data_IF_787380781314
#
_entry.id   IF_787380781314
#
_cell.length_a   1.000
_cell.length_b   1.000
_cell.length_c   1.000
_cell.angle_alpha   90.00
_cell.angle_beta   90.00
_cell.angle_gamma   90.00
#
_symmetry.space_group_name_H-M   'P 1'
#
loop_
_entity.id
_entity.type
_entity.pdbx_description
1 polymer ?
#
# COMPACT_ATOMS: atom_id res chain seq x y z
N UNK A 1 -12.99 26.22 -23.32
CA UNK A 1 -11.98 27.22 -22.72
C UNK A 1 -12.09 26.05 -20.87
N UNK A 2 -10.54 25.65 -20.92
CA UNK A 2 -10.46 25.04 -19.14
C UNK A 2 -10.15 26.16 -17.99
N UNK A 3 -11.13 26.17 -17.49
CA UNK A 3 -10.86 26.96 -16.27
C UNK A 3 -10.06 26.49 -15.25
N UNK A 4 -8.93 27.82 -14.97
CA UNK A 4 -7.64 27.39 -14.68
C UNK A 4 -8.07 27.73 -12.89
N UNK A 5 -8.37 26.97 -12.21
CA UNK A 5 -8.16 27.30 -10.53
C UNK A 5 -6.69 26.87 -9.73
N UNK A 6 -5.83 27.71 -10.13
CA UNK A 6 -4.73 27.89 -9.26
C UNK A 6 -5.23 28.32 -7.51
N UNK A 7 -4.63 27.46 -6.82
CA UNK A 7 -5.34 27.37 -5.51
C UNK A 7 -3.48 27.35 -5.16
N UNK A 8 -3.00 28.54 -4.45
CA UNK A 8 -1.64 28.25 -4.06
C UNK A 8 -1.93 28.77 -2.38
N UNK A 9 -1.74 27.86 -1.68
CA UNK A 9 -1.34 28.02 -0.35
C UNK A 9 -0.28 27.98 0.10
N UNK A 10 0.36 28.94 0.63
CA UNK A 10 1.87 29.22 1.33
C UNK A 10 1.20 29.13 2.65
N UNK A 11 1.27 27.50 3.18
CA UNK A 11 1.34 27.29 4.32
C UNK A 11 2.73 27.08 5.08
N UNK A 12 3.16 28.31 6.12
CA UNK A 12 4.54 28.51 6.75
C UNK A 12 4.07 27.49 7.59
N UNK A 13 4.57 26.70 8.15
CA UNK A 13 4.75 25.66 9.23
C UNK A 13 3.12 25.54 9.87
N UNK A 14 2.63 25.29 9.55
CA UNK A 14 1.34 24.13 9.85
C UNK A 14 0.30 23.42 8.75
N UNK A 15 -0.26 22.38 9.23
CA UNK A 15 -0.80 21.32 8.58
C UNK A 15 -1.76 21.89 7.79
N UNK A 16 -1.83 21.97 6.60
CA UNK A 16 -2.99 21.96 5.70
C UNK A 16 -4.55 20.88 5.77
N UNK A 17 -5.54 21.67 5.58
CA UNK A 17 -6.34 20.73 5.30
C UNK A 17 -7.37 20.86 3.65
N UNK A 18 -7.73 20.05 3.02
CA UNK A 18 -8.63 20.43 1.76
C UNK A 18 -9.62 19.18 1.80
N UNK A 19 -10.97 19.28 1.19
CA UNK A 19 -12.06 18.61 1.31
C UNK A 19 -12.04 17.55 -0.02
N UNK A 20 -10.60 17.06 -0.66
CA UNK A 20 -10.34 16.87 -1.75
C UNK A 20 -9.14 17.28 -2.31
N UNK A 21 -8.26 16.37 -3.09
CA UNK A 21 -7.25 16.99 -3.74
C UNK A 21 -6.82 16.48 -5.07
N UNK A 22 -6.89 17.16 -6.01
CA UNK A 22 -6.87 16.75 -7.70
C UNK A 22 -5.59 17.46 -8.18
N UNK A 23 -4.48 16.54 -8.49
CA UNK A 23 -3.36 17.28 -9.27
C UNK A 23 -3.65 16.88 -11.02
N UNK A 24 -3.81 17.52 -11.44
CA UNK A 24 -4.13 17.30 -13.19
C UNK A 24 -2.94 18.44 -14.04
N UNK A 25 -2.35 18.47 -13.24
CA UNK A 25 -1.27 19.16 -14.08
C UNK A 25 -0.12 19.90 -13.26
N UNK A 26 1.19 20.31 -13.63
CA UNK A 26 2.14 21.16 -13.30
C UNK A 26 2.71 20.22 -11.81
N UNK A 27 3.29 20.79 -10.95
CA UNK A 27 4.63 19.97 -9.53
C UNK A 27 3.41 20.24 -8.64
N UNK A 28 2.86 19.57 -7.63
CA UNK A 28 2.48 19.42 -6.43
C UNK A 28 3.60 18.60 -5.50
N UNK A 29 4.20 18.90 -4.80
CA UNK A 29 5.07 18.71 -3.64
C UNK A 29 4.77 18.96 -2.42
N UNK A 30 4.78 17.75 -1.63
CA UNK A 30 4.37 17.79 0.12
C UNK A 30 5.50 17.78 0.70
N UNK A 31 6.53 18.80 0.36
CA UNK A 31 7.71 18.91 0.83
C UNK A 31 7.90 18.69 2.28
N UNK A 32 6.98 18.59 3.58
CA UNK A 32 7.48 18.80 4.48
C UNK A 32 5.79 18.97 5.49
N UNK A 33 5.64 18.90 6.47
CA UNK A 33 4.56 18.92 7.45
C UNK A 33 3.41 17.86 7.09
N UNK A 34 2.66 18.81 7.79
CA UNK A 34 0.69 17.55 7.43
C UNK A 34 0.08 18.14 6.30
N UNK A 35 -0.16 17.23 5.68
CA UNK A 35 -1.56 17.34 4.73
C UNK A 35 -2.65 16.79 5.34
N UNK A 36 -4.03 16.80 5.13
CA UNK A 36 -5.00 16.24 5.45
C UNK A 36 -6.33 16.18 4.26
N UNK A 37 -6.52 15.38 3.94
CA UNK A 37 -7.33 15.35 2.66
C UNK A 37 -8.39 14.55 3.33
N UNK A 38 -9.77 15.29 3.34
CA UNK A 38 -10.79 14.93 4.08
C UNK A 38 -12.06 14.32 2.90
N UNK A 39 -11.18 13.69 1.91
CA UNK A 39 -12.01 13.12 0.49
C UNK A 39 -11.00 12.50 -0.49
N UNK A 40 -11.33 12.59 -1.45
CA UNK A 40 -10.34 11.76 -2.45
C UNK A 40 -9.30 12.41 -3.24
N UNK A 41 -7.99 11.38 -3.09
CA UNK A 41 -6.61 12.17 -3.69
C UNK A 41 -6.74 11.91 -5.00
N UNK A 42 -6.85 12.70 -6.02
CA UNK A 42 -6.65 12.40 -7.46
C UNK A 42 -5.09 13.08 -7.64
N UNK A 43 -4.51 12.17 -8.66
CA UNK A 43 -3.22 12.11 -9.12
C UNK A 43 -3.45 11.80 -10.31
N UNK A 44 -3.83 12.68 -11.81
CA UNK A 44 -4.36 12.80 -13.11
C UNK A 44 -3.36 12.99 -14.13
N UNK A 45 -2.12 13.57 -13.45
CA UNK A 45 -1.04 14.10 -14.56
C UNK A 45 -0.11 15.26 -13.21
N UNK A 46 1.34 15.35 -14.07
CA UNK A 46 1.89 16.42 -13.42
C UNK A 46 3.03 15.55 -12.79
N UNK A 47 3.44 16.35 -12.09
CA UNK A 47 4.57 15.64 -10.92
C UNK A 47 3.81 15.78 -9.61
N UNK A 48 4.26 14.27 -9.03
CA UNK A 48 3.64 14.58 -7.76
C UNK A 48 4.88 13.65 -6.96
N UNK A 49 4.66 14.42 -5.55
CA UNK A 49 5.67 13.64 -4.69
C UNK A 49 5.06 14.34 -2.94
N UNK A 50 5.59 13.04 -2.32
CA UNK A 50 5.05 13.36 -0.65
C UNK A 50 6.75 12.92 0.08
N UNK A 51 6.76 14.17 0.45
CA UNK A 51 7.86 14.34 1.59
C UNK A 51 7.22 14.94 2.63
N UNK A 52 6.37 14.85 2.84
CA UNK A 52 5.75 14.76 4.49
C UNK A 52 4.75 14.00 4.67
N UNK A 53 3.75 14.37 5.59
CA UNK A 53 2.70 13.18 6.50
C UNK A 53 1.25 13.74 5.74
N UNK A 54 0.95 12.92 4.63
CA UNK A 54 -0.25 12.47 3.98
C UNK A 54 -1.26 11.92 4.92
N UNK A 55 -2.61 12.58 5.29
CA UNK A 55 -3.56 11.82 5.90
C UNK A 55 -4.75 11.73 5.03
N UNK A 56 -5.24 11.13 4.57
CA UNK A 56 -6.43 10.45 3.41
C UNK A 56 -7.78 9.41 3.78
N UNK A 57 -8.99 10.72 3.87
CA UNK A 57 -10.25 10.06 4.43
C UNK A 57 -10.92 9.06 3.25
N UNK A 58 -10.83 9.87 1.78
CA UNK A 58 -11.11 9.18 0.74
C UNK A 58 -10.55 8.46 -0.39
N UNK A 59 -10.84 7.61 -1.23
CA UNK A 59 -10.11 7.09 -2.62
C UNK A 59 -9.02 7.75 -3.10
N UNK A 60 -7.95 6.74 -3.66
CA UNK A 60 -6.50 7.48 -4.08
C UNK A 60 -6.76 6.83 -5.48
N UNK A 61 -6.51 7.29 -6.20
CA UNK A 61 -6.34 7.69 -7.63
C UNK A 61 -4.78 8.05 -8.49
N UNK A 62 -4.70 7.21 -8.71
CA UNK A 62 -3.16 7.74 -9.73
C UNK A 62 -2.82 6.99 -10.56
N UNK A 63 -2.75 7.98 -11.74
CA UNK A 63 -2.52 8.16 -13.01
C UNK A 63 -1.57 8.59 -13.39
N UNK A 64 -0.19 9.12 -12.62
CA UNK A 64 0.88 9.59 -12.86
C UNK A 64 1.95 8.49 -12.48
N UNK A 65 3.15 8.40 -13.19
CA UNK A 65 3.86 6.92 -13.16
C UNK A 65 5.21 7.60 -12.42
N UNK A 66 4.81 7.27 -10.91
CA UNK A 66 6.03 7.46 -9.89
C UNK A 66 7.56 6.92 -9.82
N UNK A 67 8.56 7.97 -9.48
CA UNK A 67 9.85 7.48 -10.17
C UNK A 67 10.63 7.30 -8.66
N UNK A 68 9.85 7.60 -7.53
CA UNK A 68 10.28 7.60 -5.98
C UNK A 68 9.51 7.37 -5.24
N UNK A 69 9.82 6.99 -3.97
CA UNK A 69 8.74 6.39 -2.79
C UNK A 69 8.39 8.38 -2.45
N UNK A 70 9.64 8.75 -2.51
CA UNK A 70 9.53 10.18 -1.52
C UNK A 70 10.66 10.16 -0.48
N UNK A 71 9.85 11.04 0.92
CA UNK A 71 10.44 10.78 2.17
C UNK A 71 9.37 10.46 3.20
N UNK A 72 8.04 11.06 2.46
CA UNK A 72 6.99 11.37 3.38
C UNK A 72 6.26 10.32 3.76
N UNK A 73 5.34 9.74 4.30
CA UNK A 73 4.54 8.75 5.12
C UNK A 73 2.77 9.05 4.35
N UNK A 74 1.72 8.13 4.14
CA UNK A 74 0.42 8.17 3.45
C UNK A 74 -0.10 7.77 4.55
N UNK A 75 -1.04 7.90 5.52
CA UNK A 75 -2.23 7.66 6.18
C UNK A 75 -3.43 7.10 5.67
N UNK A 76 -3.87 5.79 5.06
CA UNK A 76 -5.46 5.45 4.56
C UNK A 76 -6.01 5.24 5.94
N UNK A 77 -7.17 6.50 6.53
CA UNK A 77 -7.79 6.52 7.50
C UNK A 77 -9.42 6.77 6.88
N UNK A 78 -10.12 6.08 6.19
CA UNK A 78 -11.24 6.29 5.76
C UNK A 78 -11.99 5.75 7.31
N UNK A 79 -13.57 5.78 7.13
CA UNK A 79 -14.23 5.32 8.24
C UNK A 79 -15.65 4.39 6.80
N UNK A 80 -14.87 4.25 5.94
CA UNK A 80 -16.01 3.93 4.37
C UNK A 80 -14.59 3.10 3.90
N UNK A 81 -15.10 2.17 3.45
CA UNK A 81 -14.06 0.94 2.35
C UNK A 81 -13.13 2.37 1.87
N UNK A 82 -12.03 2.26 1.54
CA UNK A 82 -11.75 3.04 0.25
C UNK A 82 -10.45 2.34 -0.59
N UNK A 83 -10.76 2.88 -1.84
CA UNK A 83 -10.13 2.59 -2.97
C UNK A 83 -9.11 2.96 -3.53
N UNK A 84 -7.71 2.02 -3.73
CA UNK A 84 -6.27 2.45 -4.33
C UNK A 84 -6.40 2.16 -5.84
N UNK A 85 -6.67 3.06 -6.60
CA UNK A 85 -6.81 2.67 -8.49
C UNK A 85 -5.84 3.52 -9.52
N UNK A 86 -6.56 3.78 -10.85
CA UNK A 86 -5.56 4.36 -11.65
C UNK A 86 -4.95 3.75 -12.29
N UNK A 87 -4.00 4.03 -12.97
CA UNK A 87 -3.53 3.74 -14.41
C UNK A 87 -1.94 3.38 -13.82
N UNK A 88 -1.78 3.85 -13.36
CA UNK A 88 -0.04 4.06 -11.87
C UNK A 88 0.01 3.51 -10.95
N UNK A 89 0.96 2.57 -10.26
CA UNK A 89 1.24 2.10 -9.03
C UNK A 89 1.39 3.70 -8.27
N UNK A 90 0.72 3.46 -7.14
CA UNK A 90 1.15 4.71 -6.43
C UNK A 90 1.99 4.09 -4.96
N UNK A 91 2.99 4.84 -4.96
CA UNK A 91 4.96 4.94 -4.11
C UNK A 91 4.73 5.89 -3.24
N UNK A 92 4.67 4.97 -1.78
CA UNK A 92 4.90 5.27 -0.31
C UNK A 92 6.45 5.32 -0.07
N UNK A 93 6.64 6.34 1.07
CA UNK A 93 7.66 5.53 1.99
C UNK A 93 7.48 4.69 2.93
N UNK A 94 6.38 5.67 3.60
CA UNK A 94 6.08 5.25 4.75
C UNK A 94 4.31 4.97 4.48
N UNK A 95 3.76 3.83 5.26
CA UNK A 95 2.16 3.82 4.53
C UNK A 95 1.84 3.45 6.07
N UNK A 96 1.05 3.60 6.56
CA UNK A 96 0.12 3.85 7.66
C UNK A 96 -1.75 2.96 7.19
N UNK A 97 -2.51 1.85 7.69
CA UNK A 97 -3.07 1.65 7.52
C UNK A 97 -4.26 1.77 8.87
N UNK A 98 -5.04 2.55 8.87
CA UNK A 98 -6.04 2.68 9.56
C UNK A 98 -7.76 2.79 9.27
N UNK A 99 -7.97 2.05 8.65
CA UNK A 99 -9.11 2.02 8.10
C UNK A 99 -10.25 0.93 8.41
N UNK A 100 -10.86 0.76 9.83
CA UNK A 100 -11.45 -0.51 9.57
C UNK A 100 -12.29 -0.68 8.84
N UNK A 101 -12.85 -0.16 7.59
CA UNK A 101 -14.12 -0.94 7.16
C UNK A 101 -12.97 -1.23 5.84
N UNK A 102 -11.89 -1.27 5.62
CA UNK A 102 -10.90 -1.90 4.73
C UNK A 102 -10.87 -1.05 3.57
N UNK A 103 -9.13 -1.47 3.11
CA UNK A 103 -8.46 -1.13 1.77
C UNK A 103 -8.96 -1.62 0.61
N UNK A 104 -9.46 -1.56 -0.28
CA UNK A 104 -9.15 -2.54 -1.41
C UNK A 104 -8.22 -1.67 -3.06
N UNK A 105 -7.25 -2.66 -2.98
CA UNK A 105 -6.14 -2.26 -4.22
C UNK A 105 -6.77 -2.62 -5.78
N UNK A 106 -6.88 -1.88 -6.45
CA UNK A 106 -7.73 -1.96 -7.65
C UNK A 106 -5.84 -1.48 -8.52
N UNK A 107 -4.92 -0.94 -7.64
CA UNK A 107 -3.50 -1.29 -8.30
C UNK A 107 -2.34 -1.51 -7.70
N UNK A 108 -1.35 -1.62 -7.56
CA UNK A 108 -0.45 -1.83 -6.98
C UNK A 108 -0.18 0.05 -5.95
N UNK A 109 -0.17 -0.98 -4.77
CA UNK A 109 0.87 0.62 -3.79
C UNK A 109 1.85 0.10 -3.36
N UNK A 110 2.67 0.17 -3.51
CA UNK A 110 3.86 0.51 -3.09
C UNK A 110 4.48 1.05 -1.60
N UNK A 111 5.49 0.52 -0.59
CA UNK A 111 5.95 1.15 0.75
C UNK A 111 7.44 0.93 0.38
N UNK A 112 8.25 1.72 0.34
CA UNK A 112 9.48 2.07 0.36
C UNK A 112 10.16 1.91 1.72
N UNK A 113 9.61 2.03 2.94
CA UNK A 113 10.27 1.96 4.44
C UNK A 113 9.10 0.65 5.10
N UNK A 114 8.36 1.02 5.83
CA UNK A 114 7.39 0.84 7.31
C UNK A 114 6.21 1.02 6.38
N UNK A 115 5.33 -0.34 6.56
CA UNK A 115 3.94 -0.37 6.54
C UNK A 115 3.24 -1.10 7.90
N UNK A 116 2.59 -0.21 8.42
CA UNK A 116 2.23 -0.37 9.87
C UNK A 116 0.57 -0.34 9.61
N UNK A 117 0.34 -1.05 10.29
CA UNK A 117 -1.45 -2.05 10.32
C UNK A 117 -1.63 -1.51 11.47
N UNK A 118 -2.70 0.01 11.58
CA UNK A 118 -3.01 0.03 12.96
C UNK A 118 -4.63 -1.29 12.98
N UNK A 119 -5.17 -0.71 11.84
CA UNK A 119 -6.67 -1.40 11.78
C UNK A 119 -7.10 -1.39 10.57
N UNK A 120 -7.66 -2.37 10.01
CA UNK A 120 -8.43 -2.65 8.98
C UNK A 120 -7.37 -3.70 7.86
N UNK A 121 -8.33 -4.11 7.20
CA UNK A 121 -7.97 -5.61 6.03
C UNK A 121 -7.88 -4.95 4.93
N UNK A 122 -6.35 -4.82 4.10
CA UNK A 122 -6.11 -4.64 2.76
C UNK A 122 -6.67 -5.58 2.09
N UNK A 123 -7.45 -5.36 1.19
CA UNK A 123 -7.58 -6.69 -0.36
C UNK A 123 -7.16 -6.51 -1.37
N UNK A 124 -6.23 -7.54 -1.86
CA UNK A 124 -5.32 -7.16 -2.60
C UNK A 124 -5.92 -8.67 -3.97
N UNK A 125 -7.00 -8.32 -4.41
CA UNK A 125 -7.36 -10.13 -4.47
C UNK A 125 -7.08 -10.25 -6.11
N UNK A 126 -5.98 -8.98 -6.59
CA UNK A 126 -5.41 -9.72 -7.84
C UNK A 126 -3.79 -9.17 -8.02
N UNK A 127 -2.98 -10.24 -8.77
CA UNK A 127 -1.39 -10.68 -8.52
C UNK A 127 -0.94 -9.05 -8.86
N UNK A 128 -1.81 -8.70 -10.38
CA UNK A 128 -1.24 -7.43 -11.24
C UNK A 128 -1.03 -5.66 -9.99
N UNK A 129 -2.41 -6.24 -9.17
CA UNK A 129 -2.24 -5.13 -7.86
C UNK A 129 -2.47 -5.36 -6.68
N UNK A 130 -0.65 -6.09 -6.17
CA UNK A 130 -0.53 -6.35 -4.91
C UNK A 130 0.04 -4.60 -3.68
N UNK A 131 0.03 -5.27 -2.73
CA UNK A 131 0.68 -4.62 -2.04
C UNK A 131 2.15 -4.95 -1.92
N UNK A 132 2.67 -3.81 -2.45
CA UNK A 132 4.56 -4.17 -2.58
C UNK A 132 5.47 -3.54 -1.37
N UNK A 133 5.93 -4.16 -0.71
CA UNK A 133 7.42 -4.20 0.02
C UNK A 133 8.56 -3.99 -0.36
N UNK A 134 9.75 -2.95 -0.62
CA UNK A 134 10.49 -3.18 -1.02
C UNK A 134 11.53 -3.44 -0.22
N UNK A 135 13.19 -3.95 -0.74
CA UNK A 135 13.81 -4.98 0.25
C UNK A 135 14.46 -3.98 1.54
N UNK A 136 14.36 -2.92 1.81
CA UNK A 136 14.37 -1.88 3.15
C UNK A 136 13.23 -1.96 4.13
N UNK A 137 11.95 -2.50 3.33
CA UNK A 137 10.65 -1.90 3.65
C UNK A 137 10.25 -3.29 5.52
N UNK A 138 9.61 -3.01 6.24
CA UNK A 138 9.12 -3.44 6.99
C UNK A 138 7.95 -3.58 7.70
N UNK A 139 7.51 -3.95 8.27
CA UNK A 139 6.14 -4.41 8.38
C UNK A 139 6.04 -4.96 10.31
N UNK A 140 4.54 -3.51 10.75
CA UNK A 140 4.09 -3.74 12.09
C UNK A 140 3.03 -3.61 12.10
N UNK A 141 2.42 -4.16 13.20
CA UNK A 141 0.76 -3.75 13.51
C UNK A 141 -0.08 -4.61 13.53
N UNK A 142 0.41 -5.96 12.57
CA UNK A 142 -0.38 -6.75 12.00
C UNK A 142 -1.18 -7.73 13.13
N UNK A 143 -2.36 -7.75 12.84
CA UNK A 143 -3.54 -9.00 13.37
C UNK A 143 -4.62 -9.38 12.63
N UNK A 144 -5.15 -10.26 13.67
CA UNK A 144 -6.54 -11.04 12.98
C UNK A 144 -7.61 -9.36 12.57
N UNK A 145 -7.77 -8.57 12.80
CA UNK A 145 -8.22 -7.40 12.38
C UNK A 145 -7.41 -6.42 11.60
N UNK A 146 -6.33 -6.38 11.33
CA UNK A 146 -5.43 -5.56 10.38
C UNK A 146 -4.40 -6.96 9.87
N UNK A 147 -4.67 -6.96 8.42
CA UNK A 147 -3.96 -7.59 7.75
C UNK A 147 -4.25 -7.93 6.03
N UNK A 148 -3.36 -8.49 4.94
CA UNK A 148 -3.55 -8.60 3.60
C UNK A 148 -4.37 -9.67 3.14
N UNK A 149 -5.75 -9.45 2.68
CA UNK A 149 -6.38 -10.64 2.54
C UNK A 149 -5.83 -10.40 1.16
N UNK A 150 -4.88 -11.29 0.22
CA UNK A 150 -4.47 -11.09 -1.16
C UNK A 150 -2.93 -11.89 -1.20
N UNK A 151 -2.77 -10.77 -2.77
CA UNK A 151 -1.14 -10.80 -2.80
C UNK A 151 -0.16 -9.83 -2.05
N UNK A 152 0.54 -10.12 -1.37
CA UNK A 152 1.96 -9.14 -1.31
C UNK A 152 3.07 -9.93 -1.74
N UNK A 153 3.67 -8.41 -2.50
CA UNK A 153 5.51 -8.86 -2.92
C UNK A 153 6.39 -8.13 -2.08
N UNK A 154 7.32 -9.06 -1.58
CA UNK A 154 8.36 -8.70 -1.15
C UNK A 154 9.73 -8.03 -2.00
N UNK A 155 9.86 -7.77 -2.73
CA UNK A 155 10.94 -7.22 -3.48
C UNK A 155 12.51 -7.53 -2.29
N UNK A 156 13.48 -7.40 -2.98
CA UNK A 156 14.87 -8.22 -2.68
C UNK A 156 15.00 -9.62 -1.71
N UNK A 157 16.00 -9.59 -1.09
CA UNK A 157 16.22 -10.79 -0.52
C UNK A 157 15.95 -10.75 0.91
N UNK A 158 16.15 -11.84 2.14
CA UNK A 158 16.56 -11.87 2.84
C UNK A 158 15.02 -12.63 3.60
N UNK A 159 15.31 -12.86 5.46
CA UNK A 159 13.94 -13.46 5.82
C UNK A 159 13.20 -11.88 6.08
N UNK A 160 11.50 -12.35 5.45
CA UNK A 160 10.66 -11.98 6.00
C UNK A 160 9.41 -12.36 6.31
N UNK A 161 8.19 -11.87 7.14
CA UNK A 161 7.27 -12.66 7.55
C UNK A 161 6.14 -11.68 7.04
N UNK A 162 5.04 -12.35 5.89
CA UNK A 162 4.20 -11.44 5.05
C UNK A 162 3.31 -11.15 6.13
N UNK A 163 2.72 -10.21 5.88
CA UNK A 163 1.09 -10.07 6.56
C UNK A 163 0.05 -10.51 6.22
N UNK A 164 -0.46 -11.89 6.07
CA UNK A 164 -0.98 -12.19 4.32
C UNK A 164 -2.01 -12.83 5.76
N UNK A 165 -3.29 -13.25 5.31
CA UNK A 165 -4.43 -13.81 6.21
C UNK A 165 -5.57 -14.21 4.54
N UNK A 166 -7.06 -14.33 6.08
CA UNK A 166 -8.63 -14.26 4.77
C UNK A 166 -9.07 -13.03 5.26
N UNK A 167 -9.95 -13.03 5.21
CA UNK A 167 -11.31 -12.03 5.31
C UNK A 167 -11.05 -12.13 7.42
N UNK A 168 -10.59 -13.10 8.11
CA UNK A 168 -10.99 -13.16 9.64
C UNK A 168 -9.81 -13.24 9.90
N UNK A 169 -8.43 -13.69 10.03
CA UNK A 169 -7.54 -14.47 10.39
C UNK A 169 -5.94 -13.82 9.43
N UNK A 170 -5.24 -13.75 10.68
CA UNK A 170 -4.30 -13.34 10.18
C UNK A 170 -3.41 -14.75 10.51
N UNK A 171 -2.34 -15.12 8.94
CA UNK A 171 -1.82 -16.48 8.66
C UNK A 171 -0.58 -15.85 8.35
N UNK A 172 0.43 -15.76 9.04
CA UNK A 172 1.06 -15.30 8.42
C UNK A 172 2.31 -16.45 8.00
N UNK A 173 3.15 -15.94 6.62
CA UNK A 173 4.07 -16.69 6.12
C UNK A 173 5.52 -16.24 6.14
N UNK A 174 6.35 -16.72 6.30
CA UNK A 174 7.70 -16.35 6.77
C UNK A 174 8.40 -17.27 5.80
N UNK A 175 9.52 -16.35 4.96
CA UNK A 175 10.05 -17.18 3.68
C UNK A 175 11.22 -16.04 4.56
N UNK A 176 12.57 -17.02 4.10
CA UNK A 176 13.90 -16.40 3.90
C UNK A 176 14.45 -16.50 2.30
N UNK A 177 14.25 -15.36 2.04
CA UNK A 177 14.46 -15.46 0.15
C UNK A 177 16.17 -15.30 0.31
N UNK A 178 17.08 -16.12 -0.51
CA UNK A 178 18.70 -16.21 -0.64
C UNK A 178 18.84 -16.32 -2.14
N UNK A 179 17.56 -16.47 -2.92
CA UNK A 179 18.00 -16.00 -4.49
C UNK A 179 17.19 -15.00 -5.13
N UNK A 180 16.98 -14.43 -6.27
CA UNK A 180 15.80 -13.78 -6.98
C UNK A 180 15.44 -12.73 -6.56
N UNK A 181 16.33 -11.49 -6.60
CA UNK A 181 16.28 -10.36 -6.10
C UNK A 181 15.31 -9.45 -6.80
N UNK A 182 13.92 -9.60 -7.46
CA UNK A 182 12.82 -9.13 -7.75
C UNK A 182 11.76 -9.41 -6.90
N UNK A 183 12.06 -10.58 -5.95
CA UNK A 183 11.24 -10.64 -4.76
C UNK A 183 10.33 -11.81 -4.63
N UNK A 184 9.61 -11.84 -3.84
CA UNK A 184 8.61 -13.10 -4.10
C UNK A 184 7.25 -12.54 -3.92
N UNK A 185 6.42 -12.70 -4.42
CA UNK A 185 4.42 -12.63 -4.04
C UNK A 185 4.16 -13.22 -3.34
N UNK A 186 3.51 -13.95 -2.17
CA UNK A 186 2.65 -14.33 -1.25
C UNK A 186 1.24 -13.87 -1.08
N UNK A 187 0.14 -14.99 -1.31
CA UNK A 187 -0.97 -15.12 -0.69
C UNK A 187 -1.39 -16.16 0.76
N UNK A 188 -2.09 -15.51 1.32
CA UNK A 188 -2.95 -16.99 1.91
C UNK A 188 -4.22 -17.37 1.47
N UNK A 189 -4.23 -18.88 0.77
CA UNK A 189 -5.24 -19.19 0.65
C UNK A 189 -6.05 -20.43 1.68
N UNK A 190 -7.24 -20.09 2.26
CA UNK A 190 -8.08 -20.78 2.89
C UNK A 190 -8.87 -21.78 2.31
N UNK A 191 -8.14 -23.08 2.13
CA UNK A 191 -8.20 -24.07 1.39
C UNK A 191 -7.88 -25.24 2.29
N UNK A 192 -8.81 -26.32 1.73
CA UNK A 192 -7.89 -27.90 3.06
C UNK A 192 -6.58 -27.82 2.00
N UNK A 193 -5.96 -28.42 3.14
CA UNK A 193 -4.35 -28.51 2.55
C UNK A 193 -4.28 -29.82 1.57
N UNK A 194 -5.47 -30.63 1.37
CA UNK A 194 -5.28 -32.02 1.05
C UNK A 194 -5.36 -32.90 2.19
N UNK A 195 -5.00 -34.28 1.64
CA UNK A 195 -4.86 -35.39 2.57
C UNK A 195 -2.97 -35.39 2.56
N UNK A 196 -2.35 -34.35 2.23
CA UNK A 196 -0.98 -34.74 2.35
C UNK A 196 -0.55 -34.27 3.10
N UNK A 197 0.33 -35.06 4.65
CA UNK A 197 1.11 -35.23 5.30
C UNK A 197 2.31 -34.33 5.20
N UNK A 198 2.17 -33.40 6.41
CA UNK A 198 3.27 -32.45 6.14
C UNK A 198 4.71 -33.20 6.53
N UNK A 199 5.66 -32.52 5.65
CA UNK A 199 6.72 -33.10 5.40
C UNK A 199 7.47 -32.23 5.82
N UNK A 200 8.17 -32.33 7.01
CA UNK A 200 9.14 -31.99 7.99
C UNK A 200 10.56 -31.48 7.22
N UNK A 201 10.75 -31.43 5.89
CA UNK A 201 12.05 -31.20 4.93
C UNK A 201 10.93 -30.89 3.79
N UNK A 202 11.37 -30.01 2.98
CA UNK A 202 10.75 -28.71 2.32
C UNK A 202 10.84 -29.68 0.76
N UNK A 203 9.16 -29.61 -0.10
CA UNK A 203 8.64 -29.94 -0.79
C UNK A 203 7.72 -29.27 -1.59
N UNK A 204 6.40 -29.47 -0.37
CA UNK A 204 4.90 -28.51 -0.71
C UNK A 204 4.71 -28.11 0.82
N UNK A 205 4.76 -26.50 0.88
CA UNK A 205 3.72 -25.78 1.44
C UNK A 205 2.97 -24.74 0.55
N UNK A 206 1.96 -24.65 0.87
CA UNK A 206 1.35 -24.04 0.13
C UNK A 206 1.79 -23.14 -1.84
N UNK A 207 1.05 -23.96 -2.77
CA UNK A 207 1.23 -23.77 -3.84
C UNK A 207 1.60 -21.89 -4.10
N UNK A 208 2.56 -21.57 -4.20
CA UNK A 208 3.19 -20.70 -4.44
C UNK A 208 3.34 -20.61 -6.24
N UNK A 209 2.50 -19.85 -6.50
CA UNK A 209 2.44 -19.86 -8.71
C UNK A 209 3.15 -19.01 -8.63
N UNK A 210 4.14 -19.61 -9.29
CA UNK A 210 5.58 -18.78 -9.77
C UNK A 210 4.56 -18.99 -11.13
N UNK A 211 4.71 -18.05 -12.07
CA UNK A 211 4.48 -17.78 -13.49
C UNK A 211 5.01 -18.95 -14.21
#
# INVERSE_FOLDING_TARGET
>A
MKTLYILAILALGGSAAAQGLSATGGTFILKSGILQVNGDLRITGGTFANDGNLFLTGNLHNDQVMTADGAGSITLKGIVPQTVDGGSAYFAHDLTIDNPAGIVLNNTLRAGGTVNFTNGIVTAANSAAPLAITGNGSVTGVSDTSHVDGYVVREGLGSFTYPVGNAAKYQPVTVDLTENSNGMLARYVAADAGTGTFGTTGGLCCRIGGL
#
